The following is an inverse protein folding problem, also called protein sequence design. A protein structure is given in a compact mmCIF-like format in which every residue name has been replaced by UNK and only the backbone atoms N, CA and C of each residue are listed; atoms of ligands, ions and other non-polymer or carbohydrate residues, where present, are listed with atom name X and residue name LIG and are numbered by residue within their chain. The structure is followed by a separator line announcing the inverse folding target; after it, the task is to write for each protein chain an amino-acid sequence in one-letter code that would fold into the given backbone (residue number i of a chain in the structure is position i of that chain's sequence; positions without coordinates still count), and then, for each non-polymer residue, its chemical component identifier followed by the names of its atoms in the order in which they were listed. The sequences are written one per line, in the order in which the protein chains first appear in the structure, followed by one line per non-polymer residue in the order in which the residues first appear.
data_IF_313325672295
#
_entry.id   IF_313325672295
#
_cell.length_a   1.000
_cell.length_b   1.000
_cell.length_c   1.000
_cell.angle_alpha   90.00
_cell.angle_beta   90.00
_cell.angle_gamma   90.00
#
_symmetry.space_group_name_H-M   'P 1'
#
loop_
_entity.id
_entity.type
_entity.pdbx_description
1 polymer ?
#
# COMPACT_ATOMS: atom_id res chain seq x y z
N UNK A 1 -62.81 8.56 -4.05
CA UNK A 1 -63.19 7.07 -4.27
C UNK A 1 -62.62 6.21 -3.79
N UNK A 2 -63.31 5.13 -2.88
CA UNK A 2 -62.98 4.10 -2.04
C UNK A 2 -62.99 2.62 -2.93
N UNK A 3 -61.90 2.55 -3.58
CA UNK A 3 -61.45 1.02 -4.01
C UNK A 3 -60.35 0.44 -3.45
N UNK A 4 -60.91 0.33 -2.00
CA UNK A 4 -59.80 -0.45 -0.97
C UNK A 4 -59.77 -1.92 -1.95
N UNK A 5 -58.03 -2.45 -1.95
CA UNK A 5 -57.61 -3.68 -2.36
C UNK A 5 -58.22 -4.67 -1.53
N UNK A 6 -59.09 -5.72 -1.80
CA UNK A 6 -59.22 -7.29 -1.26
C UNK A 6 -58.50 -7.51 -0.69
N UNK A 7 -59.07 -7.88 0.53
CA UNK A 7 -58.13 -9.07 1.13
C UNK A 7 -57.24 -10.40 0.85
N UNK A 8 -57.40 -10.80 0.14
CA UNK A 8 -57.11 -11.48 -0.91
C UNK A 8 -55.84 -11.04 -1.69
N UNK A 9 -56.46 -9.68 -3.11
CA UNK A 9 -54.83 -8.74 -3.12
C UNK A 9 -53.94 -8.45 -2.53
N UNK A 10 -54.28 -8.05 -1.18
CA UNK A 10 -53.46 -7.57 -0.66
C UNK A 10 -52.72 -8.95 0.23
N UNK A 11 -53.21 -10.24 0.61
CA UNK A 11 -52.38 -11.00 0.41
C UNK A 11 -51.67 -11.86 -0.57
N UNK A 12 -52.17 -11.81 -1.43
CA UNK A 12 -51.39 -12.17 -2.63
C UNK A 12 -49.96 -11.38 -3.08
N UNK A 13 -50.32 -10.08 -3.11
CA UNK A 13 -49.22 -8.44 -2.81
C UNK A 13 -48.50 -8.75 -2.18
N UNK A 14 -48.32 -9.18 -0.72
CA UNK A 14 -47.88 -9.67 0.28
C UNK A 14 -46.66 -10.58 0.14
N UNK A 15 -47.05 -11.71 -0.65
CA UNK A 15 -46.83 -13.26 -0.78
C UNK A 15 -45.42 -12.56 -2.41
N UNK A 16 -45.89 -12.06 -3.06
CA UNK A 16 -44.90 -11.37 -4.11
C UNK A 16 -43.83 -10.37 -3.36
N UNK A 17 -44.45 -9.04 -2.47
CA UNK A 17 -43.38 -8.72 -2.21
C UNK A 17 -42.51 -9.23 -1.70
N UNK A 18 -42.81 -10.41 -0.35
CA UNK A 18 -41.25 -11.18 0.00
C UNK A 18 -41.00 -11.87 -0.61
N UNK A 19 -41.00 -12.72 -1.76
CA UNK A 19 -40.73 -13.23 -2.76
C UNK A 19 -39.35 -12.36 -3.44
N UNK A 20 -39.99 -10.98 -3.55
CA UNK A 20 -38.86 -10.45 -4.40
C UNK A 20 -37.85 -9.41 -3.28
N UNK A 21 -38.33 -9.37 -2.17
CA UNK A 21 -37.68 -8.92 -0.97
C UNK A 21 -36.30 -9.99 -0.93
N UNK A 22 -36.77 -11.16 -0.79
CA UNK A 22 -35.60 -12.25 -0.50
C UNK A 22 -34.79 -12.40 -1.70
N UNK A 23 -35.45 -12.07 -3.16
CA UNK A 23 -34.41 -12.09 -4.53
C UNK A 23 -33.56 -10.90 -4.14
N UNK A 24 -34.00 -9.53 -3.56
CA UNK A 24 -33.01 -8.50 -3.51
C UNK A 24 -31.56 -9.01 -2.36
N UNK A 25 -32.26 -9.69 -1.50
CA UNK A 25 -30.91 -10.11 -0.27
C UNK A 25 -30.42 -10.79 -1.31
N UNK A 26 -30.87 -11.85 -1.93
CA UNK A 26 -29.86 -12.70 -2.75
C UNK A 26 -28.70 -12.38 -2.98
N UNK A 27 -29.48 -10.98 -4.11
CA UNK A 27 -28.52 -10.11 -4.91
C UNK A 27 -27.82 -9.47 -4.15
N UNK A 28 -27.73 -9.03 -2.88
CA UNK A 28 -27.27 -7.89 -1.99
C UNK A 28 -26.28 -8.87 -1.72
N UNK A 29 -26.28 -10.17 -1.09
CA UNK A 29 -25.33 -11.32 -0.80
C UNK A 29 -24.39 -11.63 -1.74
N UNK A 30 -24.87 -11.96 -3.16
CA UNK A 30 -24.07 -12.04 -4.44
C UNK A 30 -22.37 -10.90 -4.33
N UNK A 31 -24.00 -9.68 -4.04
CA UNK A 31 -22.80 -8.85 -4.69
C UNK A 31 -21.43 -8.34 -3.51
N UNK A 32 -22.29 -8.35 -2.21
CA UNK A 32 -21.15 -8.92 -1.03
C UNK A 32 -20.00 -9.49 -1.14
N UNK A 33 -20.22 -10.83 -1.35
CA UNK A 33 -19.07 -11.98 -1.61
C UNK A 33 -17.97 -11.30 -3.07
N UNK A 34 -18.32 -11.05 -3.78
CA UNK A 34 -17.79 -9.92 -5.01
C UNK A 34 -17.37 -9.06 -4.76
N UNK A 35 -17.32 -8.27 -3.94
CA UNK A 35 -17.14 -7.43 -3.38
C UNK A 35 -15.55 -7.51 -2.66
N UNK A 36 -15.63 -8.63 -1.94
CA UNK A 36 -15.01 -9.42 -0.77
C UNK A 36 -14.12 -9.94 -1.44
N UNK A 37 -14.59 -10.79 -2.99
CA UNK A 37 -13.79 -11.34 -3.54
C UNK A 37 -12.66 -10.48 -4.22
N UNK A 38 -12.93 -9.63 -4.75
CA UNK A 38 -12.31 -8.12 -5.43
C UNK A 38 -11.32 -7.77 -4.45
N UNK A 39 -11.86 -7.37 -3.28
CA UNK A 39 -10.84 -6.78 -2.12
C UNK A 39 -9.76 -7.87 -1.58
N UNK A 40 -9.95 -9.18 -1.78
CA UNK A 40 -8.78 -10.19 -2.09
C UNK A 40 -8.11 -10.44 -2.76
N UNK A 41 -8.26 -10.16 -4.10
CA UNK A 41 -7.62 -10.90 -4.87
C UNK A 41 -6.70 -9.56 -5.89
N UNK A 42 -7.29 -7.96 -5.10
CA UNK A 42 -6.52 -6.61 -5.24
C UNK A 42 -5.54 -6.96 -4.43
N UNK A 43 -5.29 -7.25 -3.12
CA UNK A 43 -4.16 -7.11 -1.95
C UNK A 43 -3.45 -8.42 -2.51
N UNK A 44 -4.28 -10.13 -2.75
CA UNK A 44 -2.90 -10.88 -3.13
C UNK A 44 -2.48 -10.65 -4.42
N UNK A 45 -3.02 -9.47 -5.15
CA UNK A 45 -2.42 -9.33 -6.88
C UNK A 45 -1.05 -8.43 -6.34
N UNK A 46 -1.43 -7.28 -5.68
CA UNK A 46 -0.65 -6.56 -4.75
C UNK A 46 0.90 -7.47 -4.34
N UNK A 47 0.46 -8.35 -3.86
CA UNK A 47 2.02 -8.96 -2.86
C UNK A 47 2.72 -9.95 -3.87
N UNK A 48 1.70 -10.43 -4.92
CA UNK A 48 2.51 -10.85 -5.96
C UNK A 48 3.56 -10.50 -6.42
N UNK A 49 3.26 -8.64 -6.99
CA UNK A 49 3.79 -7.97 -7.96
C UNK A 49 5.24 -7.80 -6.78
N UNK A 50 4.79 -7.61 -5.40
CA UNK A 50 6.17 -7.58 -4.31
C UNK A 50 6.73 -8.67 -4.29
N UNK A 51 6.17 -9.39 -4.50
CA UNK A 51 7.07 -11.34 -3.98
C UNK A 51 7.88 -11.07 -5.28
N UNK A 52 7.33 -10.71 -6.68
CA UNK A 52 8.45 -10.72 -7.42
C UNK A 52 9.34 -10.04 -7.57
N UNK A 53 9.64 -8.91 -6.84
CA UNK A 53 10.85 -8.09 -6.58
C UNK A 53 12.11 -9.21 -5.58
N UNK A 54 11.42 -10.06 -4.87
CA UNK A 54 12.06 -10.72 -3.74
C UNK A 54 13.04 -11.51 -4.42
N UNK A 55 12.22 -12.14 -5.34
CA UNK A 55 12.81 -13.81 -6.37
C UNK A 55 13.23 -13.19 -7.70
N UNK A 56 13.75 -12.21 -7.44
CA UNK A 56 15.26 -11.96 -8.95
C UNK A 56 16.69 -12.35 -8.19
N UNK A 57 17.02 -13.06 -8.09
CA UNK A 57 18.45 -13.39 -7.57
C UNK A 57 19.20 -12.48 -8.66
N UNK A 58 20.59 -12.06 -8.23
CA UNK A 58 21.40 -11.39 -8.61
C UNK A 58 22.33 -12.45 -9.74
N UNK A 59 21.92 -13.48 -9.91
CA UNK A 59 22.50 -14.46 -11.06
C UNK A 59 21.65 -14.29 -12.49
N UNK A 60 21.16 -13.94 -13.38
CA UNK A 60 20.80 -13.63 -14.16
C UNK A 60 22.18 -13.45 -15.28
N UNK A 61 23.13 -14.88 -15.35
CA UNK A 61 23.80 -14.97 -16.81
C UNK A 61 23.63 -13.92 -17.51
N UNK A 62 25.36 -13.72 -18.08
CA UNK A 62 24.92 -12.65 -19.49
C UNK A 62 24.05 -13.56 -20.71
N UNK A 63 22.76 -13.44 -20.85
CA UNK A 63 22.28 -14.21 -21.75
C UNK A 63 20.73 -13.66 -21.83
N UNK A 64 20.32 -13.07 -22.71
CA UNK A 64 18.91 -12.40 -23.00
C UNK A 64 18.20 -11.53 -22.06
N UNK A 65 18.54 -10.17 -22.07
CA UNK A 65 17.56 -9.25 -21.13
C UNK A 65 16.56 -9.14 -21.91
N UNK A 66 15.66 -10.32 -20.94
CA UNK A 66 13.76 -10.16 -21.02
C UNK A 66 14.01 -8.90 -19.54
N UNK A 67 13.75 -7.44 -20.46
CA UNK A 67 13.52 -6.47 -19.49
C UNK A 67 13.26 -6.74 -17.52
N UNK A 68 14.22 -6.30 -16.86
CA UNK A 68 13.92 -6.65 -14.88
C UNK A 68 12.69 -5.14 -15.18
N UNK A 69 11.60 -5.96 -13.98
CA UNK A 69 10.73 -5.19 -13.80
C UNK A 69 11.14 -4.23 -13.69
N UNK A 70 10.69 -2.90 -14.27
CA UNK A 70 10.83 -1.69 -13.78
C UNK A 70 11.15 -0.78 -12.07
N UNK A 71 11.74 -0.52 -11.46
CA UNK A 71 11.48 -0.04 -9.90
C UNK A 71 10.18 0.63 -9.76
N UNK A 72 9.26 -0.15 -8.62
CA UNK A 72 8.13 0.55 -8.66
C UNK A 72 8.54 1.77 -7.68
N UNK A 73 9.20 2.43 -7.17
CA UNK A 73 9.41 3.29 -6.38
C UNK A 73 10.67 3.80 -6.74
N UNK A 74 10.98 5.48 -6.27
CA UNK A 74 12.16 6.10 -6.48
C UNK A 74 12.56 6.25 -5.02
N UNK A 75 13.66 5.93 -4.34
CA UNK A 75 14.25 6.61 -2.90
C UNK A 75 14.88 7.66 -3.22
N UNK A 76 15.39 8.37 -2.83
CA UNK A 76 16.39 9.15 -2.93
C UNK A 76 17.77 9.02 -1.29
N UNK A 77 18.68 8.57 -1.79
CA UNK A 77 19.82 8.46 -0.70
C UNK A 77 20.17 9.35 -0.61
N UNK A 78 20.30 10.45 0.50
CA UNK A 78 20.78 11.73 1.13
C UNK A 78 21.83 11.31 2.27
N UNK A 79 23.07 12.11 1.91
CA UNK A 79 24.09 12.45 2.79
C UNK A 79 23.51 13.28 3.90
N UNK A 80 23.48 13.18 5.21
CA UNK A 80 23.40 14.40 6.11
C UNK A 80 24.29 14.07 6.91
N UNK A 81 25.07 14.92 8.02
CA UNK A 81 26.06 15.10 8.83
C UNK A 81 26.08 13.64 10.02
N UNK A 82 24.47 13.36 10.38
CA UNK A 82 24.31 12.21 11.10
C UNK A 82 24.15 11.05 10.53
N UNK A 83 24.45 11.04 9.57
CA UNK A 83 24.36 9.26 8.79
C UNK A 83 23.54 9.59 7.57
N UNK A 84 22.79 8.48 6.78
CA UNK A 84 22.25 8.75 5.99
C UNK A 84 20.94 8.90 5.79
N UNK A 85 19.97 9.38 4.84
CA UNK A 85 18.98 9.78 5.23
C UNK A 85 18.13 9.29 3.39
N UNK A 86 17.05 8.25 3.98
CA UNK A 86 16.13 8.49 2.63
C UNK A 86 14.76 9.46 2.65
N UNK A 87 14.30 9.67 1.26
CA UNK A 87 13.58 10.49 0.75
C UNK A 87 12.70 9.89 -0.25
N UNK A 88 11.63 9.26 -0.43
CA UNK A 88 10.44 9.41 0.55
C UNK A 88 11.34 8.30 2.00
N UNK A 89 10.97 8.56 3.13
CA UNK A 89 11.04 7.35 4.46
C UNK A 89 10.46 6.04 4.10
N UNK A 90 10.75 5.28 4.42
CA UNK A 90 10.25 3.89 4.78
C UNK A 90 8.79 3.45 5.05
N UNK A 91 9.02 4.05 6.21
CA UNK A 91 7.51 4.30 6.99
C UNK A 91 6.49 5.73 6.02
N UNK A 92 6.67 6.19 5.11
CA UNK A 92 6.02 7.18 4.52
C UNK A 92 5.16 6.63 3.20
N UNK A 93 5.93 5.53 2.76
CA UNK A 93 5.80 4.71 1.60
C UNK A 93 4.37 3.57 2.11
N UNK A 94 5.25 3.27 3.60
CA UNK A 94 4.48 1.93 4.20
C UNK A 94 2.82 2.81 4.46
N UNK A 95 2.94 3.73 4.69
CA UNK A 95 1.57 4.69 5.30
C UNK A 95 0.61 4.80 4.20
N UNK A 96 1.42 5.17 3.26
CA UNK A 96 0.63 5.61 1.37
C UNK A 96 0.16 4.15 1.05
N UNK A 97 0.89 2.95 0.84
CA UNK A 97 0.82 1.73 0.98
C UNK A 97 -0.68 1.14 1.21
N UNK A 98 -0.66 1.27 2.66
CA UNK A 98 -1.92 0.80 3.51
C UNK A 98 -2.94 1.69 3.34
N UNK A 99 -2.81 3.46 3.14
CA UNK A 99 -3.68 4.26 3.09
C UNK A 99 -4.26 3.54 1.34
N UNK A 100 -3.74 3.53 0.20
CA UNK A 100 -4.39 3.07 -1.02
C UNK A 100 -4.55 1.63 -1.12
N UNK A 101 -4.77 0.67 0.11
CA UNK A 101 -5.32 -0.06 0.20
C UNK A 101 -7.00 0.03 0.74
N UNK A 102 -6.99 0.52 1.56
CA UNK A 102 -8.31 1.45 2.70
C UNK A 102 -9.13 1.95 1.40
N UNK A 103 -8.27 3.04 0.23
CA UNK A 103 -9.17 3.58 -0.09
C UNK A 103 -9.78 2.96 -1.19
N UNK A 104 -9.20 2.14 -1.41
CA UNK A 104 -9.55 0.84 -3.06
C UNK A 104 -10.86 -0.26 -2.49
N UNK A 105 -10.55 -0.36 -0.81
CA UNK A 105 -11.44 -0.95 -0.28
C UNK A 105 -13.13 -0.15 -0.13
N UNK A 106 -12.54 1.29 0.65
CA UNK A 106 -13.72 2.68 0.60
C UNK A 106 -14.37 2.23 -1.00
N UNK A 107 -13.91 2.09 -2.37
CA UNK A 107 -13.99 2.61 -3.37
C UNK A 107 -14.71 1.84 -3.94
N UNK A 108 -14.55 0.28 -3.64
CA UNK A 108 -15.30 -0.60 -4.25
C UNK A 108 -16.64 -1.30 -3.19
N UNK A 109 -16.58 -0.24 -1.67
CA UNK A 109 -17.36 -1.33 -0.86
C UNK A 109 -18.60 0.22 -0.58
N UNK A 110 -18.01 1.02 -0.72
CA UNK A 110 -18.75 2.34 -0.47
C UNK A 110 -20.55 2.79 -1.18
N UNK A 111 -21.21 1.74 -2.05
CA UNK A 111 -22.42 1.15 -2.49
C UNK A 111 -23.11 1.00 -1.20
N UNK A 112 -24.45 2.03 -1.41
CA UNK A 112 -25.79 1.75 -0.86
C UNK A 112 -26.13 0.19 -0.48
N UNK A 113 -26.81 -0.26 0.69
CA UNK A 113 -27.64 -1.97 0.41
C UNK A 113 -28.77 -1.37 0.34
N UNK A 114 -28.82 -2.22 -1.17
CA UNK A 114 -29.74 -2.40 -2.08
C UNK A 114 -31.36 -2.01 -1.01
N UNK A 115 -31.57 -3.30 -0.33
CA UNK A 115 -32.29 -2.37 0.68
C UNK A 115 -32.97 -1.21 1.34
N UNK A 116 -31.94 -0.72 1.46
CA UNK A 116 -32.10 1.23 1.17
C UNK A 116 -31.87 1.85 0.27
N UNK A 117 -32.17 1.34 -1.53
CA UNK A 117 -32.33 2.07 -2.57
C UNK A 117 -33.97 2.22 -2.28
N UNK A 118 -34.21 3.76 -2.99
CA UNK A 118 -35.44 4.24 -3.31
C UNK A 118 -36.57 3.29 -4.13
N UNK A 119 -35.77 3.19 -5.05
CA UNK A 119 -36.94 2.22 -6.12
C UNK A 119 -36.90 0.48 -5.45
N UNK A 120 -36.56 0.37 -4.51
CA UNK A 120 -36.84 -1.07 -4.27
C UNK A 120 -38.07 -0.64 -2.79
N UNK A 121 -38.48 0.55 -2.62
CA UNK A 121 -39.05 0.63 -1.39
C UNK A 121 -40.81 0.73 -1.40
N UNK A 122 -40.81 0.16 -3.05
CA UNK A 122 -42.34 0.00 -2.92
C UNK A 122 -42.63 -1.14 -2.93
N UNK A 123 -41.77 -2.44 -2.80
CA UNK A 123 -41.47 -3.70 -2.56
C UNK A 123 -41.29 -4.26 -1.08
N UNK A 124 -40.60 -3.28 -0.72
CA UNK A 124 -39.76 -3.25 0.96
C UNK A 124 -41.20 -2.59 2.24
N UNK A 125 -41.84 -1.31 1.39
CA UNK A 125 -42.38 -0.49 2.31
C UNK A 125 -43.87 -1.85 3.25
N UNK A 126 -44.02 -2.29 1.98
CA UNK A 126 -45.67 -3.11 2.44
C UNK A 126 -45.10 -4.25 3.46
N UNK A 127 -43.72 -4.60 3.74
CA UNK A 127 -43.54 -5.88 4.40
C UNK A 127 -43.15 -4.98 5.89
N UNK A 128 -42.81 -3.39 6.06
CA UNK A 128 -42.11 -2.82 6.88
C UNK A 128 -43.32 -2.71 7.76
N UNK A 129 -44.82 -2.03 7.29
CA UNK A 129 -46.10 -1.48 7.74
C UNK A 129 -46.58 -2.96 8.40
N UNK A 130 -46.09 -4.13 8.22
CA UNK A 130 -46.85 -5.41 8.66
C UNK A 130 -46.41 -6.55 10.07
N UNK A 131 -45.06 -5.47 10.00
CA UNK A 131 -43.93 -5.55 11.06
C UNK A 131 -43.17 -7.12 10.97
N UNK A 132 -43.16 -6.94 9.69
CA UNK A 132 -41.73 -7.75 9.21
C UNK A 132 -40.08 -7.50 9.19
N UNK A 133 -40.38 -5.72 9.38
CA UNK A 133 -39.93 -4.18 9.50
C UNK A 133 -38.37 -4.76 10.00
N UNK A 134 -38.41 -5.99 11.43
CA UNK A 134 -36.97 -6.09 11.98
C UNK A 134 -35.73 -6.95 11.25
N UNK A 135 -36.51 -7.63 10.33
CA UNK A 135 -35.31 -8.58 9.15
C UNK A 135 -34.62 -7.33 8.37
N UNK A 136 -35.26 -6.28 8.00
CA UNK A 136 -34.86 -5.58 7.37
C UNK A 136 -34.12 -4.42 7.84
N UNK A 137 -33.89 -3.95 9.10
CA UNK A 137 -32.92 -2.66 9.52
C UNK A 137 -32.01 -3.63 10.46
N UNK A 138 -32.13 -4.52 10.87
CA UNK A 138 -30.69 -5.65 11.50
C UNK A 138 -29.27 -6.01 9.75
N UNK A 139 -29.61 -5.87 8.91
CA UNK A 139 -28.74 -6.62 7.94
C UNK A 139 -28.67 -5.15 7.16
N UNK A 140 -28.78 -3.91 7.39
CA UNK A 140 -27.86 -2.38 6.71
C UNK A 140 -26.41 -3.01 7.44
N UNK A 141 -25.74 -3.32 6.58
CA UNK A 141 -24.66 -4.28 6.95
C UNK A 141 -23.39 -3.24 6.29
N UNK A 142 -22.70 -2.42 7.19
CA UNK A 142 -21.56 -1.72 6.54
C UNK A 142 -20.20 -2.74 5.78
N UNK A 143 -20.62 -2.96 4.54
CA UNK A 143 -19.94 -3.78 3.24
C UNK A 143 -18.36 -3.39 3.81
N UNK A 144 -17.74 -2.35 3.65
CA UNK A 144 -16.45 -1.93 3.87
C UNK A 144 -15.87 -2.30 5.04
N UNK A 145 -16.78 -2.06 6.64
CA UNK A 145 -16.38 -2.66 8.09
C UNK A 145 -16.00 -4.31 7.80
N UNK A 146 -17.09 -5.14 6.77
CA UNK A 146 -17.29 -6.54 7.26
C UNK A 146 -16.08 -6.71 6.75
N UNK A 147 -15.86 -6.57 5.15
CA UNK A 147 -14.56 -7.04 4.35
C UNK A 147 -13.34 -6.55 5.14
N UNK A 148 -12.98 -5.69 5.83
CA UNK A 148 -12.07 -5.04 6.75
C UNK A 148 -11.62 -5.58 7.94
N UNK A 149 -13.07 -6.57 8.23
CA UNK A 149 -12.72 -7.63 9.54
C UNK A 149 -12.58 -8.99 9.26
N UNK A 150 -12.71 -9.62 7.62
CA UNK A 150 -12.20 -10.20 6.91
C UNK A 150 -10.52 -11.03 7.16
N UNK A 151 -10.55 -12.40 8.19
CA UNK A 151 -9.49 -12.80 8.72
C UNK A 151 -8.48 -13.01 7.32
N UNK A 152 -8.57 -13.33 6.13
CA UNK A 152 -8.19 -13.27 4.69
C UNK A 152 -7.70 -12.18 4.44
N UNK A 153 -8.51 -11.24 4.50
CA UNK A 153 -7.97 -9.87 3.90
C UNK A 153 -7.14 -8.75 4.31
N UNK A 154 -7.14 -9.29 5.74
CA UNK A 154 -6.17 -8.64 7.04
C UNK A 154 -5.12 -9.62 7.20
N UNK A 155 -5.04 -11.06 6.75
CA UNK A 155 -3.37 -11.44 6.42
C UNK A 155 -2.93 -11.31 5.29
N UNK A 156 -3.58 -10.80 4.04
CA UNK A 156 -2.99 -10.33 2.75
C UNK A 156 -2.58 -8.86 2.97
N UNK A 157 -3.55 -8.38 3.08
CA UNK A 157 -2.88 -6.56 4.07
C UNK A 157 -1.34 -7.05 4.46
N UNK A 158 -1.34 -7.84 5.75
CA UNK A 158 -0.33 -7.96 6.71
C UNK A 158 0.82 -8.61 6.01
N UNK A 159 1.05 -9.15 5.09
CA UNK A 159 1.78 -9.67 4.19
C UNK A 159 2.32 -8.87 3.11
N UNK A 160 1.97 -8.12 2.70
CA UNK A 160 1.76 -6.74 1.85
C UNK A 160 3.00 -6.04 2.62
N UNK A 161 2.45 -5.70 3.54
CA UNK A 161 3.39 -4.59 4.37
C UNK A 161 4.85 -5.15 5.28
N UNK A 162 4.41 -6.87 5.09
CA UNK A 162 5.76 -7.39 5.66
C UNK A 162 6.60 -7.63 4.56
N UNK A 163 6.02 -7.57 3.45
CA UNK A 163 7.15 -8.05 1.87
C UNK A 163 7.37 -6.70 1.46
N UNK A 164 7.04 -5.65 1.76
CA UNK A 164 7.29 -4.16 1.83
C UNK A 164 8.85 -4.24 2.66
N UNK A 165 8.45 -4.10 3.77
CA UNK A 165 9.28 -4.06 4.15
C UNK A 165 10.60 -4.65 4.50
N UNK A 166 10.94 -6.15 4.13
CA UNK A 166 12.34 -6.86 3.41
C UNK A 166 12.56 -6.45 2.07
N UNK A 167 11.90 -5.51 1.24
CA UNK A 167 12.18 -4.61 -0.22
C UNK A 167 13.32 -3.39 0.41
N UNK A 168 12.59 -3.11 1.50
CA UNK A 168 13.45 -1.60 1.51
C UNK A 168 14.68 -1.85 2.78
N UNK A 169 14.40 -2.95 3.61
CA UNK A 169 15.66 -3.79 3.98
C UNK A 169 16.71 -3.34 3.40
N UNK A 170 16.36 -4.26 2.08
CA UNK A 170 17.59 -4.49 1.16
C UNK A 170 18.27 -3.15 0.24
N UNK A 171 17.18 -1.92 0.34
CA UNK A 171 17.96 -0.56 0.10
C UNK A 171 18.23 0.02 1.44
N UNK A 172 18.33 -0.03 2.68
CA UNK A 172 19.37 0.14 3.43
C UNK A 172 20.28 -0.54 4.01
N UNK A 173 20.11 -1.85 3.35
CA UNK A 173 21.68 -2.74 3.36
C UNK A 173 23.06 -2.47 2.42
N UNK A 174 21.94 -2.16 1.03
CA UNK A 174 22.67 -1.65 -0.05
C UNK A 174 23.40 -0.09 0.53
N UNK A 175 22.59 0.80 1.12
CA UNK A 175 22.98 1.71 1.46
C UNK A 175 24.33 1.88 2.51
N UNK A 176 24.10 0.85 3.26
CA UNK A 176 25.44 0.64 3.83
C UNK A 176 26.75 0.63 3.61
N UNK A 177 27.45 0.61 2.18
CA UNK A 177 28.30 0.18 1.42
C UNK A 177 28.88 2.30 1.52
N UNK A 178 27.66 2.93 2.00
CA UNK A 178 27.84 4.56 1.41
C UNK A 178 28.47 4.86 2.81
N UNK A 179 28.17 4.20 3.76
CA UNK A 179 28.58 4.77 5.01
C UNK A 179 30.00 5.44 5.32
N UNK A 180 30.79 4.80 4.57
CA UNK A 180 32.21 5.24 4.38
C UNK A 180 32.40 6.74 4.20
N UNK A 181 31.83 7.08 3.15
CA UNK A 181 31.13 8.41 2.44
C UNK A 181 30.89 9.16 3.70
N UNK A 182 30.04 9.25 4.70
CA UNK A 182 29.24 9.80 6.22
C UNK A 182 30.95 9.90 6.74
N UNK A 183 31.17 9.13 6.71
CA UNK A 183 32.73 8.89 7.95
C UNK A 183 33.70 10.33 7.20
N UNK A 184 34.19 9.89 5.57
CA UNK A 184 34.93 11.20 5.09
C UNK A 184 34.28 12.36 5.03
N UNK A 185 32.93 12.86 4.89
CA UNK A 185 32.26 14.30 5.08
C UNK A 185 32.68 14.53 6.36
N UNK A 186 31.95 14.09 7.52
CA UNK A 186 32.77 14.21 9.23
C UNK A 186 34.14 14.32 9.22
N UNK A 187 35.04 13.67 8.48
CA UNK A 187 36.22 14.10 8.49
C UNK A 187 36.86 15.71 8.03
N UNK A 188 35.95 15.40 6.97
CA UNK A 188 36.29 16.94 6.39
C UNK A 188 35.73 18.19 6.85
N UNK A 189 34.53 17.45 7.33
CA UNK A 189 33.61 19.03 7.94
C UNK A 189 34.19 19.64 8.95
N UNK A 190 35.20 18.97 9.61
CA UNK A 190 35.88 19.28 11.04
C UNK A 190 37.03 19.91 11.03
N UNK A 191 37.27 19.72 9.54
CA UNK A 191 38.49 20.37 8.72
C UNK A 191 38.16 21.89 8.71
N UNK A 192 37.59 22.89 9.27
CA UNK A 192 37.16 23.82 9.62
C UNK A 192 38.28 25.17 8.42
N UNK A 193 39.53 24.87 9.00
CA UNK A 193 40.62 25.57 9.32
C UNK A 193 41.69 24.69 9.12
N UNK A 194 42.61 24.78 7.76
CA UNK A 194 43.47 23.88 7.29
C UNK A 194 44.76 24.79 7.56
N UNK A 195 44.51 26.08 7.92
CA UNK A 195 45.44 27.19 8.69
C UNK A 195 46.16 26.93 9.99
N UNK A 196 45.53 26.68 10.63
CA UNK A 196 45.49 25.99 12.05
C UNK A 196 46.12 24.71 12.31
N UNK A 197 45.22 23.75 11.05
CA UNK A 197 45.37 21.88 11.49
C UNK A 197 46.69 21.72 10.57
N UNK A 198 47.28 22.65 9.98
CA UNK A 198 48.91 22.52 8.80
C UNK A 198 49.46 23.66 9.81
N UNK A 199 49.64 24.14 10.51
CA UNK A 199 50.18 25.11 11.00
C UNK A 199 51.74 24.52 11.14
N UNK A 200 51.96 23.78 11.77
CA UNK A 200 53.13 22.75 12.01
C UNK A 200 53.19 21.63 11.40
N UNK A 201 52.56 21.65 10.23
CA UNK A 201 52.56 20.32 9.20
C UNK A 201 53.96 20.07 8.24
N UNK A 202 54.90 19.35 8.18
CA UNK A 202 55.82 19.24 7.19
C UNK A 202 55.00 19.07 5.35
N UNK A 203 55.77 19.82 4.65
CA UNK A 203 55.09 19.41 3.24
C UNK A 203 55.17 18.04 3.11
N UNK A 204 55.36 16.84 3.18
CA UNK A 204 55.24 15.70 3.57
C UNK A 204 53.70 15.41 3.75
N UNK A 205 53.06 15.68 5.39
CA UNK A 205 52.35 15.62 5.27
C UNK A 205 50.64 16.36 4.53
N UNK A 206 51.47 17.77 3.83
CA UNK A 206 50.57 18.28 3.08
C UNK A 206 50.39 17.51 1.70
N UNK A 207 51.54 16.60 0.97
CA UNK A 207 51.34 15.98 -0.17
C UNK A 207 50.56 14.48 0.55
N UNK A 208 50.45 13.81 1.71
CA UNK A 208 50.20 13.05 2.13
C UNK A 208 48.00 13.25 2.04
N UNK A 209 48.27 14.04 2.74
CA UNK A 209 46.81 15.05 2.59
C UNK A 209 45.87 15.30 1.24
N UNK A 210 46.46 15.74 0.36
CA UNK A 210 46.29 16.55 -1.42
C UNK A 210 45.76 14.77 -1.83
N UNK A 211 47.11 13.63 -1.69
CA UNK A 211 46.64 12.59 -2.30
C UNK A 211 45.35 11.67 -1.55
N UNK A 212 45.30 12.07 0.09
CA UNK A 212 44.05 11.20 0.69
C UNK A 212 42.96 12.27 -0.25
N UNK A 213 42.54 13.16 -0.48
CA UNK A 213 41.62 13.94 -1.12
C UNK A 213 41.24 13.56 -2.40
N UNK A 214 42.19 13.79 -3.41
CA UNK A 214 42.39 13.09 -4.85
C UNK A 214 41.83 11.49 -4.77
N UNK A 215 42.10 10.73 -3.89
CA UNK A 215 41.15 9.65 -4.07
C UNK A 215 39.97 9.45 -3.35
N UNK A 216 39.47 10.10 -2.67
CA UNK A 216 38.28 10.31 -2.06
C UNK A 216 37.31 11.02 -3.49
N UNK A 217 37.97 12.30 -3.84
CA UNK A 217 36.96 12.49 -5.10
C UNK A 217 37.05 11.29 -6.22
N UNK A 218 37.78 10.52 -6.64
CA UNK A 218 37.72 9.51 -7.70
C UNK A 218 36.59 8.20 -7.18
N UNK A 219 36.56 8.28 -5.49
CA UNK A 219 35.71 7.38 -4.96
C UNK A 219 34.36 8.06 -5.12
N UNK A 220 34.04 9.04 -5.03
CA UNK A 220 32.62 9.52 -4.88
C UNK A 220 32.34 9.66 -6.49
N UNK A 221 33.00 9.80 -6.92
CA UNK A 221 32.73 9.65 -8.98
C UNK A 221 32.40 8.37 -9.56
N UNK A 222 33.43 7.51 -8.99
CA UNK A 222 32.59 5.68 -8.86
C UNK A 222 31.17 6.01 -8.75
N UNK A 223 31.13 6.27 -7.79
CA UNK A 223 29.33 6.23 -7.30
C UNK A 223 28.52 5.91 -8.90
N UNK A 224 27.73 5.52 -8.66
CA UNK A 224 26.70 5.42 -9.92
C UNK A 224 25.64 6.57 -9.76
N UNK A 225 24.78 6.94 -10.56
CA UNK A 225 23.91 7.80 -9.79
C UNK A 225 22.74 7.39 -9.85
N UNK A 226 22.58 5.98 -10.32
CA UNK A 226 20.89 5.31 -10.05
C UNK A 226 21.32 3.77 -9.77
N UNK A 227 20.95 2.87 -8.89
CA UNK A 227 20.53 1.86 -9.03
C UNK A 227 19.19 1.05 -8.92
N UNK A 228 18.71 -0.03 -9.17
CA UNK A 228 17.56 -0.70 -9.22
C UNK A 228 17.97 -1.67 -8.12
N UNK A 229 17.47 -1.58 -7.10
CA UNK A 229 17.46 -2.61 -5.93
C UNK A 229 16.03 -3.38 -5.86
#
# INVERSE_FOLDING_TARGET
DGGGMSYTERATTRTQCRKLTKFIRMVQYLFNDAVSQMARHTAARLLEVLDGFVQEPEEAEEGEKKGGKKPNFTIECLLEPAGLRFQPTGDSIREVLEACLRDALRAVSGTQSFLAVEDFTPFTAPLAELGDALQLEEQQQDLCGLVAQDPKYRELTHLVVVRYDTLFDRVVAYSDDFQDFVRIFNENSDLQDCSVTFADADLDKFRDALAMYKQQMEDIRAIGRTKDI
#
